data_IF_461040296707
#
_entry.id   IF_461040296707
#
_cell.length_a   1.000
_cell.length_b   1.000
_cell.length_c   1.000
_cell.angle_alpha   90.00
_cell.angle_beta   90.00
_cell.angle_gamma   90.00
#
_symmetry.space_group_name_H-M   'P 1'
#
loop_
_entity.id
_entity.type
_entity.pdbx_description
1 polymer ?
#
# COMPACT_ATOMS: atom_id res chain seq x y z
N UNK A 1 0.52 -5.37 -5.55
CA UNK A 1 -0.38 -6.29 -3.91
C UNK A 1 0.18 -7.67 -4.21
N UNK A 2 1.30 -8.14 -3.90
CA UNK A 2 1.71 -9.42 -4.19
C UNK A 2 1.15 -9.94 -2.92
N UNK A 3 1.43 -9.50 -1.52
CA UNK A 3 0.91 -10.22 -0.27
C UNK A 3 -0.64 -9.81 0.06
N UNK A 4 -1.40 -10.39 0.31
CA UNK A 4 -2.21 -9.96 1.04
C UNK A 4 -3.08 -10.56 1.76
N UNK A 5 -2.06 -10.80 2.83
CA UNK A 5 -2.35 -11.64 4.05
C UNK A 5 -3.84 -12.51 4.09
N UNK A 6 -2.92 -13.60 3.26
CA UNK A 6 -3.99 -14.35 3.17
C UNK A 6 -3.60 -15.55 4.26
N UNK A 7 -4.91 -15.96 4.93
CA UNK A 7 -5.01 -17.16 5.87
C UNK A 7 -5.89 -18.27 5.58
N UNK A 8 -6.21 -19.51 6.47
CA UNK A 8 -7.40 -20.60 6.65
C UNK A 8 -9.11 -19.30 6.66
N UNK A 9 -9.70 -19.46 6.48
CA UNK A 9 -10.98 -18.78 6.71
C UNK A 9 -11.55 -19.91 7.75
N UNK A 10 -11.42 -20.96 8.39
CA UNK A 10 -11.69 -21.08 9.10
C UNK A 10 -10.57 -20.52 10.52
N UNK A 11 -9.83 -19.97 10.53
CA UNK A 11 -8.93 -19.57 11.45
C UNK A 11 -9.71 -18.12 11.83
N UNK A 12 -10.00 -17.11 10.95
CA UNK A 12 -10.81 -15.95 11.29
C UNK A 12 -11.57 -15.10 12.32
N UNK A 13 -11.71 -16.64 13.28
CA UNK A 13 -12.79 -16.54 14.35
C UNK A 13 -11.43 -15.98 15.48
N UNK A 14 -10.16 -16.88 15.44
CA UNK A 14 -9.44 -16.04 16.65
C UNK A 14 -8.90 -15.29 16.61
N UNK A 15 -9.10 -14.31 15.52
CA UNK A 15 -8.54 -12.61 15.32
C UNK A 15 -10.13 -11.93 15.84
N UNK A 16 -10.96 -12.30 16.71
CA UNK A 16 -12.58 -11.74 16.85
C UNK A 16 -12.65 -11.19 15.66
N UNK A 17 -13.07 -11.47 14.47
CA UNK A 17 -13.61 -11.70 13.21
C UNK A 17 -14.75 -12.95 12.99
N UNK A 18 -15.36 -13.04 13.97
CA UNK A 18 -16.55 -14.05 14.15
C UNK A 18 -17.48 -14.04 12.71
N UNK A 19 -18.06 -12.71 13.23
CA UNK A 19 -19.57 -11.87 12.55
C UNK A 19 -19.41 -12.54 10.96
N UNK A 20 -20.72 -12.51 10.57
CA UNK A 20 -20.97 -12.55 8.77
C UNK A 20 -20.36 -11.57 8.12
N UNK A 21 -20.76 -10.17 8.24
CA UNK A 21 -20.14 -9.10 7.82
C UNK A 21 -18.53 -9.31 7.64
N UNK A 22 -17.62 -9.78 8.70
CA UNK A 22 -16.55 -10.15 8.48
C UNK A 22 -16.36 -11.00 7.33
N UNK A 23 -17.20 -12.25 7.69
CA UNK A 23 -16.90 -13.07 6.91
C UNK A 23 -16.77 -13.08 5.45
N UNK A 24 -17.55 -12.23 4.85
CA UNK A 24 -17.96 -11.65 3.38
C UNK A 24 -16.95 -10.51 3.41
N UNK A 25 -16.61 -9.68 4.70
CA UNK A 25 -15.49 -8.98 3.79
C UNK A 25 -14.12 -9.13 3.88
N UNK A 26 -13.75 -10.94 4.37
CA UNK A 26 -12.38 -11.50 4.20
C UNK A 26 -12.15 -12.65 2.81
N UNK A 27 -13.47 -13.03 2.40
CA UNK A 27 -13.47 -14.37 1.66
C UNK A 27 -12.93 -13.83 0.40
N UNK A 28 -11.93 -14.74 -0.18
CA UNK A 28 -11.34 -14.22 -1.66
C UNK A 28 -10.56 -14.85 -2.18
N UNK A 29 -11.16 -15.68 -3.25
CA UNK A 29 -10.76 -17.05 -3.44
C UNK A 29 -10.57 -18.40 -2.90
N UNK A 30 -11.50 -18.84 -2.18
CA UNK A 30 -11.11 -19.88 -0.99
C UNK A 30 -10.40 -19.63 0.00
N UNK A 31 -9.73 -18.79 0.30
CA UNK A 31 -8.95 -18.03 1.62
C UNK A 31 -9.71 -16.78 1.92
N UNK A 32 -9.22 -16.53 3.54
CA UNK A 32 -9.49 -15.10 4.30
C UNK A 32 -8.49 -14.73 3.49
N UNK A 33 -8.65 -12.84 3.06
CA UNK A 33 -7.54 -11.98 2.37
C UNK A 33 -7.72 -10.54 3.94
N UNK A 34 -6.85 -10.71 4.59
CA UNK A 34 -6.95 -9.23 5.28
C UNK A 34 -6.96 -7.97 4.92
N UNK A 35 -5.94 -7.89 3.44
CA UNK A 35 -6.49 -7.18 2.37
C UNK A 35 -7.33 -6.19 1.32
N UNK A 36 -8.46 -7.27 1.07
CA UNK A 36 -9.64 -7.73 0.79
C UNK A 36 -10.51 -6.88 1.85
N UNK A 37 -10.18 -7.45 3.33
CA UNK A 37 -11.24 -7.03 4.10
C UNK A 37 -10.95 -5.83 3.97
N UNK A 38 -9.70 -4.88 4.41
CA UNK A 38 -9.40 -3.26 4.11
C UNK A 38 -9.75 -2.91 3.53
N UNK A 39 -9.83 -3.01 2.16
CA UNK A 39 -10.13 -2.56 0.71
C UNK A 39 -11.95 -2.36 0.52
N UNK A 40 -12.49 -3.47 1.45
CA UNK A 40 -13.74 -3.53 1.45
C UNK A 40 -14.73 -2.49 2.72
N UNK A 41 -13.49 -2.31 3.89
CA UNK A 41 -14.44 -1.96 4.89
C UNK A 41 -13.86 -0.17 5.39
N UNK A 42 -12.46 0.07 5.04
CA UNK A 42 -12.18 1.06 4.94
C UNK A 42 -13.33 2.40 4.64
N UNK A 43 -13.29 3.03 5.20
CA UNK A 43 -13.70 4.61 4.40
C UNK A 43 -12.86 5.17 3.50
N UNK A 44 -11.54 5.32 3.79
CA UNK A 44 -10.82 6.19 2.71
C UNK A 44 -9.56 5.10 2.06
N UNK A 45 -9.19 4.83 1.19
CA UNK A 45 -7.76 3.93 0.92
C UNK A 45 -7.11 5.09 0.32
N UNK A 46 -5.49 4.58 1.07
CA UNK A 46 -4.62 5.34 0.85
C UNK A 46 -2.94 4.30 0.34
N UNK A 47 -2.23 4.82 -0.14
CA UNK A 47 -1.42 4.70 -1.12
C UNK A 47 -0.07 5.42 -1.41
N UNK A 48 1.51 4.83 -1.64
CA UNK A 48 2.37 5.57 -1.82
C UNK A 48 2.16 6.80 -2.97
N UNK A 49 1.98 6.61 -3.47
CA UNK A 49 1.69 7.70 -4.70
C UNK A 49 0.68 7.75 -5.77
N UNK A 50 0.06 9.04 -6.21
CA UNK A 50 -0.98 8.95 -6.90
C UNK A 50 -1.17 8.26 -8.19
N UNK A 51 0.23 7.87 -9.03
CA UNK A 51 0.14 7.09 -10.13
C UNK A 51 -0.23 5.48 -9.49
N UNK A 52 0.50 4.99 -8.52
CA UNK A 52 0.39 3.76 -8.22
C UNK A 52 -1.06 3.41 -7.82
N UNK A 53 -2.06 4.61 -6.91
CA UNK A 53 -3.24 4.32 -6.76
C UNK A 53 -3.78 4.06 -8.59
N UNK A 54 -4.00 4.40 -9.40
CA UNK A 54 -3.80 4.36 -10.74
C UNK A 54 -3.53 3.07 -11.18
N UNK A 55 -2.50 2.66 -10.54
CA UNK A 55 -2.01 1.19 -11.49
C UNK A 55 -2.19 0.17 -10.76
N UNK A 56 -3.07 0.16 -9.44
CA UNK A 56 -3.42 -1.50 -8.81
C UNK A 56 -4.94 -1.31 -9.09
N UNK A 57 -5.71 -0.59 -9.83
CA UNK A 57 -6.99 -0.36 -10.61
C UNK A 57 -6.92 -1.04 -11.58
N UNK A 58 -5.65 -1.89 -12.30
CA UNK A 58 -5.66 -2.16 -13.35
C UNK A 58 -5.32 -3.56 -13.04
N UNK A 59 -5.80 -4.39 -13.91
CA UNK A 59 -5.34 -6.25 -13.63
C UNK A 59 -4.23 -6.61 -13.53
N UNK A 60 -3.20 -6.11 -14.17
CA UNK A 60 -1.77 -6.25 -14.39
C UNK A 60 -1.52 -6.57 -13.09
N UNK A 61 -1.96 -5.19 -11.78
CA UNK A 61 -1.26 -4.34 -10.81
C UNK A 61 -1.85 -4.98 -9.49
N UNK A 62 -3.31 -5.15 -9.71
CA UNK A 62 -4.22 -5.30 -8.24
C UNK A 62 -4.53 -6.95 -8.84
N UNK A 63 -3.33 -7.81 -8.85
CA UNK A 63 -3.79 -8.93 -8.46
C UNK A 63 -4.85 -9.76 -7.69
N UNK A 64 -6.28 -9.69 -8.69
CA UNK A 64 -7.23 -9.73 -8.82
C UNK A 64 -8.53 -9.53 -7.56
N UNK A 65 -7.77 -8.12 -6.99
CA UNK A 65 -8.62 -6.91 -6.09
C UNK A 65 -8.93 -5.46 -6.91
N UNK A 66 -8.30 -5.88 -7.72
CA UNK A 66 -8.70 -4.21 -9.13
C UNK A 66 -9.60 -4.21 -8.80
N UNK A 67 -10.91 -5.30 -9.23
CA UNK A 67 -12.42 -4.75 -9.51
C UNK A 67 -12.44 -3.81 -8.29
N UNK A 68 -12.31 -4.69 -6.79
CA UNK A 68 -12.82 -3.74 -5.99
C UNK A 68 -12.42 -2.10 -5.66
N UNK A 69 -11.13 -1.98 -5.99
CA UNK A 69 -10.27 -1.27 -6.11
C UNK A 69 -10.86 -0.07 -6.88
N UNK A 70 -11.30 -0.27 -8.33
CA UNK A 70 -12.00 0.52 -8.99
C UNK A 70 -13.46 0.76 -8.60
N UNK A 71 -14.43 -0.04 -7.74
CA UNK A 71 -15.22 0.34 -7.58
C UNK A 71 -15.15 1.51 -6.23
N UNK A 72 -14.29 1.14 -5.74
CA UNK A 72 -13.55 2.47 -4.69
C UNK A 72 -12.77 3.62 -5.55
N UNK A 73 -12.94 3.96 -6.66
CA UNK A 73 -11.94 4.92 -7.45
C UNK A 73 -11.96 6.19 -6.88
N UNK A 74 -13.49 6.59 -6.04
CA UNK A 74 -13.87 8.16 -5.81
C UNK A 74 -13.39 8.21 -4.06
N UNK A 75 -12.67 6.89 -3.25
CA UNK A 75 -12.16 6.79 -1.93
C UNK A 75 -10.65 6.36 -1.77
N UNK A 76 -9.91 6.68 -3.33
CA UNK A 76 -8.52 6.06 -3.26
C UNK A 76 -7.74 7.16 -3.28
N UNK A 77 -6.72 7.45 -2.67
CA UNK A 77 -5.57 8.78 -2.41
C UNK A 77 -4.30 7.94 -2.64
N UNK A 78 -3.61 9.33 -3.66
CA UNK A 78 -2.15 8.67 -3.73
C UNK A 78 -1.39 10.02 -2.78
N UNK A 79 -0.60 9.57 -1.74
CA UNK A 79 0.18 10.46 -0.98
C UNK A 79 1.46 9.59 -1.08
N UNK A 80 2.67 10.62 -1.30
CA UNK A 80 3.66 10.63 -1.74
C UNK A 80 4.75 10.49 -0.41
N UNK A 81 5.33 9.53 -0.50
CA UNK A 81 6.23 9.28 1.00
C UNK A 81 6.79 10.40 0.84
N UNK A 82 7.47 10.94 2.27
CA UNK A 82 8.43 11.99 2.24
C UNK A 82 9.37 11.53 3.22
N UNK A 83 10.86 12.09 2.94
CA UNK A 83 12.15 12.02 3.69
C UNK A 83 12.28 13.03 4.58
N UNK A 84 12.88 12.77 5.45
CA UNK A 84 13.13 13.63 6.80
C UNK A 84 14.62 14.14 6.42
N UNK A 85 15.07 15.69 5.74
CA UNK A 85 15.85 16.49 5.65
C UNK A 85 16.74 17.39 6.05
N UNK A 86 16.49 16.83 8.14
CA UNK A 86 17.48 16.81 8.59
C UNK A 86 18.26 15.89 8.65
N UNK A 87 17.83 14.65 8.58
CA UNK A 87 18.50 13.37 8.78
C UNK A 87 18.93 12.93 7.35
N UNK A 88 18.89 13.04 6.17
CA UNK A 88 18.74 12.79 4.88
C UNK A 88 19.27 13.58 4.06
N UNK A 89 19.85 14.82 4.04
CA UNK A 89 20.52 15.46 3.61
C UNK A 89 21.69 15.50 2.73
N UNK A 90 22.04 15.09 1.17
CA UNK A 90 23.43 14.94 0.61
C UNK A 90 24.16 16.34 0.61
N UNK A 91 23.71 17.58 1.44
CA UNK A 91 24.60 18.88 1.03
C UNK A 91 25.39 18.87 2.49
N UNK A 92 24.65 17.87 3.33
CA UNK A 92 25.55 17.84 4.77
C UNK A 92 25.37 16.57 5.35
N UNK A 93 25.25 15.69 5.11
CA UNK A 93 25.64 14.22 5.48
C UNK A 93 26.98 13.47 5.17
N UNK A 94 27.49 13.48 6.26
CA UNK A 94 28.65 12.87 6.97
C UNK A 94 29.28 11.29 6.42
N UNK A 95 27.90 10.61 5.87
CA UNK A 95 28.00 9.22 5.81
C UNK A 95 27.62 8.91 4.34
N UNK A 96 27.90 9.75 3.64
CA UNK A 96 28.15 9.61 1.96
C UNK A 96 29.78 9.85 1.42
N UNK A 97 29.95 9.55 0.72
CA UNK A 97 31.42 9.41 0.13
C UNK A 97 31.77 11.14 0.23
N UNK A 98 30.98 12.09 -0.46
CA UNK A 98 30.99 12.89 -0.84
C UNK A 98 29.36 14.15 -0.97
N UNK A 99 29.20 15.35 -0.52
CA UNK A 99 28.01 15.77 -0.35
C UNK A 99 28.00 16.24 -1.97
N UNK A 100 26.48 16.67 -2.30
CA UNK A 100 26.65 17.34 -3.16
C UNK A 100 25.10 17.80 -3.04
N UNK A 101 24.68 18.81 -3.59
CA UNK A 101 23.29 19.61 -3.87
C UNK A 101 22.72 19.40 -5.04
N UNK A 102 21.20 20.94 -4.86
CA UNK A 102 21.02 20.75 -6.78
C UNK A 102 21.54 21.43 -7.74
N UNK A 103 22.75 22.33 -6.87
CA UNK A 103 23.17 23.32 -7.24
C UNK A 103 24.51 22.86 -7.83
N UNK A 104 25.01 21.65 -7.31
CA UNK A 104 26.47 21.30 -7.58
C UNK A 104 26.12 19.79 -7.20
N UNK A 105 25.89 18.84 -8.61
CA UNK A 105 26.33 17.70 -8.64
C UNK A 105 27.42 16.55 -8.88
N UNK A 106 28.61 17.09 -8.35
CA UNK A 106 29.67 16.58 -8.44
C UNK A 106 29.75 15.46 -7.78
N UNK A 107 29.69 15.72 -6.50
CA UNK A 107 30.05 14.77 -5.09
C UNK A 107 28.77 13.17 -5.67
N UNK A 108 27.89 13.41 -6.41
CA UNK A 108 26.74 12.48 -7.00
C UNK A 108 27.47 11.70 -7.36
N UNK A 109 28.01 10.26 -7.11
CA UNK A 109 28.76 9.54 -7.91
C UNK A 109 27.90 8.03 -7.91
#
# INVERSE_FOLDING_TARGET
MAYQGGFSSADRWKFGFGSEFARNSFAFNGYASAMKAGLAVSDVLSTVSPTYAREIQLPENGYGLDWLIRKRAGSILGITNGVDYEVWNPETDTEIAANFGSDDLSGKR
#
